data_IF_542839656222
#
_entry.id   IF_542839656222
#
_cell.length_a   1.000
_cell.length_b   1.000
_cell.length_c   1.000
_cell.angle_alpha   90.00
_cell.angle_beta   90.00
_cell.angle_gamma   90.00
#
_symmetry.space_group_name_H-M   'P 1'
#
loop_
_entity.id
_entity.type
_entity.pdbx_description
1 polymer ?
#
# COMPACT_ATOMS: atom_id res chain seq x y z
N UNK A 1 -47.77 -81.04 4.68
CA UNK A 1 -47.44 -82.51 4.39
C UNK A 1 -45.72 -82.59 4.04
N UNK A 2 -45.17 -83.39 4.55
CA UNK A 2 -43.99 -84.14 4.12
C UNK A 2 -42.91 -82.88 3.53
N UNK A 3 -41.82 -82.44 3.72
CA UNK A 3 -40.41 -83.23 4.03
C UNK A 3 -39.49 -82.24 4.75
N UNK A 4 -38.78 -82.72 5.31
CA UNK A 4 -37.00 -82.64 6.36
C UNK A 4 -36.42 -83.19 5.38
N UNK A 5 -35.11 -82.52 5.18
CA UNK A 5 -33.67 -83.08 5.88
C UNK A 5 -32.87 -82.26 5.33
N UNK A 6 -32.18 -80.90 5.90
CA UNK A 6 -30.81 -81.20 6.41
C UNK A 6 -29.42 -80.13 5.62
N UNK A 7 -28.58 -79.42 6.33
CA UNK A 7 -27.14 -79.56 6.80
C UNK A 7 -27.25 -78.47 7.38
N UNK A 8 -26.06 -79.25 8.36
CA UNK A 8 -25.18 -78.40 9.35
C UNK A 8 -25.30 -77.40 10.08
N UNK A 9 -24.75 -77.10 11.62
CA UNK A 9 -24.80 -76.03 12.24
C UNK A 9 -22.98 -75.61 12.64
N UNK A 10 -22.51 -74.47 12.51
CA UNK A 10 -21.17 -74.28 13.02
C UNK A 10 -22.19 -72.76 13.86
N UNK A 11 -21.24 -72.95 14.82
CA UNK A 11 -21.42 -71.82 15.89
C UNK A 11 -20.66 -70.11 15.60
N UNK A 12 -21.54 -69.31 15.61
CA UNK A 12 -21.16 -68.28 15.37
C UNK A 12 -20.70 -67.77 16.60
N UNK A 13 -19.08 -67.61 17.06
CA UNK A 13 -18.27 -66.70 17.89
C UNK A 13 -18.91 -65.62 17.81
N UNK A 14 -19.71 -65.17 18.89
CA UNK A 14 -19.46 -63.09 19.35
C UNK A 14 -18.17 -63.16 19.64
N UNK A 15 -17.60 -61.76 18.47
CA UNK A 15 -16.89 -61.21 18.71
C UNK A 15 -16.98 -59.82 19.71
N UNK A 16 -16.68 -59.30 20.39
CA UNK A 16 -16.88 -58.24 21.54
C UNK A 16 -15.71 -57.54 20.72
N UNK A 17 -16.46 -56.36 20.28
CA UNK A 17 -15.15 -55.17 19.62
C UNK A 17 -15.13 -54.68 21.22
N UNK A 18 -13.81 -54.50 21.11
CA UNK A 18 -13.21 -53.87 22.09
C UNK A 18 -12.82 -52.24 21.35
N UNK A 19 -13.46 -51.10 21.75
CA UNK A 19 -13.42 -49.62 21.71
C UNK A 19 -12.17 -49.29 22.04
N UNK A 20 -10.63 -49.13 21.59
CA UNK A 20 -9.63 -47.88 21.68
C UNK A 20 -10.15 -46.79 21.81
N UNK A 21 -10.26 -46.13 22.69
CA UNK A 21 -10.30 -44.82 22.80
C UNK A 21 -9.05 -44.47 22.99
N UNK A 22 -8.46 -43.52 21.57
CA UNK A 22 -7.32 -42.75 21.73
C UNK A 22 -7.34 -41.26 22.35
N UNK A 23 -7.08 -41.20 23.85
CA UNK A 23 -6.78 -39.99 24.03
C UNK A 23 -6.09 -39.22 23.08
N UNK A 24 -6.55 -37.61 22.67
CA UNK A 24 -5.99 -36.84 21.96
C UNK A 24 -5.41 -35.81 23.03
N UNK A 25 -4.14 -35.61 23.71
CA UNK A 25 -3.67 -34.86 24.63
C UNK A 25 -3.85 -33.54 23.26
N UNK A 26 -4.48 -33.00 24.21
CA UNK A 26 -4.65 -31.21 23.46
C UNK A 26 -3.45 -30.62 24.09
N UNK A 27 -2.33 -30.48 23.19
CA UNK A 27 -1.66 -29.80 23.56
C UNK A 27 -1.75 -28.08 23.78
N UNK A 28 -2.47 -27.69 24.74
CA UNK A 28 -2.91 -25.92 24.75
C UNK A 28 -1.19 -25.31 24.73
N UNK A 29 -0.97 -24.75 23.56
CA UNK A 29 0.28 -24.05 22.71
C UNK A 29 0.23 -22.82 24.24
N UNK A 30 1.23 -23.00 25.05
CA UNK A 30 0.81 -21.78 26.08
C UNK A 30 1.31 -20.69 25.44
N UNK A 31 0.77 -19.07 24.77
CA UNK A 31 1.70 -18.52 24.19
C UNK A 31 2.57 -17.86 24.67
N UNK A 32 3.47 -18.13 23.71
CA UNK A 32 5.50 -17.44 24.05
C UNK A 32 4.84 -15.73 24.13
N UNK A 33 5.67 -15.32 25.59
CA UNK A 33 5.41 -13.80 26.00
C UNK A 33 5.90 -13.23 24.81
N UNK A 34 5.28 -12.36 24.58
CA UNK A 34 5.54 -11.45 23.37
C UNK A 34 7.34 -10.89 24.06
N UNK A 35 8.32 -11.15 22.82
CA UNK A 35 9.38 -10.64 23.19
C UNK A 35 9.03 -9.00 23.68
N UNK A 36 9.28 -8.51 24.25
CA UNK A 36 9.26 -7.12 24.81
C UNK A 36 10.06 -6.42 23.81
N UNK A 37 9.23 -5.53 23.28
CA UNK A 37 10.21 -4.99 21.84
C UNK A 37 11.49 -4.16 22.23
N UNK A 38 12.52 -4.49 22.25
CA UNK A 38 13.75 -3.78 22.72
C UNK A 38 13.48 -1.86 21.84
N UNK A 39 14.29 -0.98 22.47
CA UNK A 39 14.44 0.06 22.30
C UNK A 39 15.34 0.08 20.82
N UNK A 40 14.71 0.68 19.68
CA UNK A 40 16.26 0.76 18.62
C UNK A 40 17.78 0.82 18.96
N UNK A 41 18.37 0.40 18.44
CA UNK A 41 20.24 0.62 18.45
C UNK A 41 19.99 2.12 17.87
N UNK A 42 21.28 2.49 18.06
CA UNK A 42 21.73 4.04 18.14
C UNK A 42 21.86 3.82 16.60
N UNK A 43 21.56 5.13 15.66
CA UNK A 43 21.23 5.09 14.45
C UNK A 43 20.67 5.93 14.01
N UNK A 44 20.52 6.50 12.67
CA UNK A 44 19.33 7.35 12.23
C UNK A 44 18.13 7.08 11.68
N UNK A 45 16.97 7.74 12.78
CA UNK A 45 15.67 7.61 12.33
C UNK A 45 14.75 8.89 11.64
N UNK A 46 13.67 8.69 11.39
CA UNK A 46 12.87 9.22 11.37
C UNK A 46 11.76 9.13 12.35
N UNK A 47 11.48 10.04 13.36
CA UNK A 47 10.25 10.22 14.66
C UNK A 47 8.63 10.07 13.66
N UNK A 48 8.46 9.38 13.07
CA UNK A 48 6.91 9.36 12.54
C UNK A 48 5.93 8.43 13.08
N UNK A 49 4.68 9.34 13.05
CA UNK A 49 3.50 9.44 13.53
C UNK A 49 2.80 7.59 13.06
N UNK A 50 2.56 7.31 14.10
CA UNK A 50 1.67 5.84 14.16
C UNK A 50 0.13 6.57 13.60
N UNK A 51 -0.33 7.42 14.09
CA UNK A 51 -1.55 8.22 13.76
C UNK A 51 -1.33 8.13 12.10
N UNK A 52 -0.77 9.53 11.87
CA UNK A 52 -0.80 10.23 10.93
C UNK A 52 -0.09 10.06 9.68
N UNK A 53 1.06 9.17 10.00
CA UNK A 53 2.49 8.39 9.00
C UNK A 53 3.03 9.72 8.41
N UNK A 54 2.69 10.93 9.40
CA UNK A 54 3.76 11.95 9.37
C UNK A 54 5.31 12.28 9.94
N UNK A 55 6.29 12.55 9.74
CA UNK A 55 7.15 12.82 10.65
C UNK A 55 7.44 14.32 11.03
N UNK A 56 8.11 14.25 12.48
CA UNK A 56 8.62 15.09 13.06
C UNK A 56 9.94 15.56 12.79
N UNK A 57 9.72 17.09 12.21
CA UNK A 57 10.60 17.79 11.41
C UNK A 57 10.76 18.82 12.24
N UNK A 58 12.12 19.21 12.23
CA UNK A 58 12.43 20.52 12.84
C UNK A 58 12.29 21.92 11.82
N UNK A 59 11.70 22.91 12.45
CA UNK A 59 11.24 24.17 11.38
C UNK A 59 11.54 25.13 12.51
N UNK A 60 13.26 25.75 12.07
CA UNK A 60 13.59 26.74 12.68
C UNK A 60 13.14 26.39 14.26
N UNK A 61 13.55 25.78 14.98
CA UNK A 61 13.28 25.71 16.62
C UNK A 61 11.71 24.89 16.79
N UNK A 62 10.32 25.20 15.84
CA UNK A 62 9.59 24.18 15.79
C UNK A 62 9.70 23.04 15.84
N UNK A 63 9.24 21.85 16.80
CA UNK A 63 9.21 20.68 15.78
C UNK A 63 7.53 20.77 15.31
N UNK A 64 7.16 19.94 13.81
CA UNK A 64 5.67 19.61 13.21
C UNK A 64 6.13 18.84 12.60
N UNK A 65 4.62 18.03 12.25
CA UNK A 65 4.37 16.85 11.75
C UNK A 65 4.47 17.40 10.47
N UNK A 66 5.87 17.00 9.08
CA UNK A 66 5.43 17.53 7.99
C UNK A 66 5.35 15.98 7.25
N UNK A 67 4.96 16.02 5.94
CA UNK A 67 4.64 14.96 4.80
C UNK A 67 6.35 14.42 4.75
N UNK A 68 6.21 13.28 5.13
CA UNK A 68 7.66 12.16 4.82
C UNK A 68 8.21 13.06 3.50
N UNK A 69 9.36 13.33 3.58
CA UNK A 69 10.57 13.50 2.29
C UNK A 69 11.73 13.33 2.60
N UNK A 70 11.98 12.48 2.83
CA UNK A 70 12.99 11.54 2.67
C UNK A 70 14.40 12.07 3.51
N UNK A 71 15.37 12.57 2.80
CA UNK A 71 16.42 13.60 3.84
C UNK A 71 16.18 14.91 3.35
N UNK A 72 15.06 15.32 2.87
CA UNK A 72 14.77 16.66 2.73
C UNK A 72 13.95 16.90 3.79
N UNK A 73 13.95 18.49 4.13
CA UNK A 73 13.10 19.10 5.04
C UNK A 73 13.03 18.54 6.52
N UNK A 74 14.70 18.17 7.29
CA UNK A 74 14.90 18.25 8.40
C UNK A 74 14.01 17.02 9.07
N UNK A 75 13.90 16.12 8.68
CA UNK A 75 13.10 15.13 9.39
C UNK A 75 14.31 13.82 10.07
N UNK A 76 15.01 13.94 10.11
CA UNK A 76 16.31 12.90 10.26
C UNK A 76 16.66 13.01 11.53
N UNK A 77 16.68 11.95 12.57
CA UNK A 77 17.32 11.92 14.29
C UNK A 77 18.12 10.92 14.68
N UNK A 78 19.71 11.46 15.00
CA UNK A 78 20.17 10.69 15.48
C UNK A 78 19.86 10.05 16.59
N UNK A 79 19.35 8.28 17.37
CA UNK A 79 18.83 8.24 18.11
C UNK A 79 20.59 7.77 18.90
N UNK A 80 21.07 8.14 20.02
CA UNK A 80 21.88 8.09 20.98
C UNK A 80 21.58 7.69 22.45
N UNK A 81 21.82 6.82 23.11
CA UNK A 81 21.99 6.41 24.80
C UNK A 81 22.57 7.74 25.22
N UNK A 82 21.95 8.37 26.51
CA UNK A 82 22.61 9.33 27.38
C UNK A 82 21.80 8.67 29.06
N UNK A 83 23.19 7.92 29.45
CA UNK A 83 22.79 7.36 30.68
C UNK A 83 21.34 6.15 30.46
N UNK A 84 20.79 6.47 31.30
CA UNK A 84 19.50 5.73 31.04
C UNK A 84 18.19 6.29 30.27
N UNK A 85 18.49 7.58 29.58
CA UNK A 85 17.34 8.49 28.63
C UNK A 85 18.17 7.94 27.23
N UNK A 86 18.10 8.52 26.50
CA UNK A 86 17.76 8.86 24.98
C UNK A 86 17.74 10.03 24.44
N UNK A 87 18.51 10.79 23.62
CA UNK A 87 18.94 11.82 23.29
C UNK A 87 18.61 11.25 21.37
N UNK A 88 18.03 12.42 20.62
CA UNK A 88 17.66 12.55 18.79
C UNK A 88 17.83 13.65 18.56
N UNK A 89 19.21 13.64 18.18
CA UNK A 89 20.10 15.16 17.57
C UNK A 89 19.92 14.97 16.19
N UNK A 90 19.66 16.12 15.85
CA UNK A 90 19.18 16.46 14.36
C UNK A 90 20.16 16.21 13.72
N UNK A 91 19.98 15.37 12.69
CA UNK A 91 21.19 14.93 11.09
C UNK A 91 21.86 16.02 10.72
N UNK A 92 21.24 17.28 10.51
CA UNK A 92 21.44 18.74 10.04
C UNK A 92 21.90 19.80 11.30
N UNK A 93 21.88 19.88 11.69
CA UNK A 93 22.42 20.78 12.93
C UNK A 93 22.85 20.12 14.11
N UNK A 94 24.41 19.85 14.39
CA UNK A 94 25.22 19.30 15.07
C UNK A 94 24.53 20.22 16.62
N UNK A 95 24.93 18.99 17.91
CA UNK A 95 24.24 19.50 19.23
C UNK A 95 22.96 20.11 19.55
N UNK A 96 22.09 19.74 18.03
CA UNK A 96 20.69 20.39 18.16
C UNK A 96 19.41 19.11 18.57
N UNK A 97 19.21 18.63 19.43
CA UNK A 97 18.17 17.65 20.04
C UNK A 97 16.53 18.16 19.48
N UNK A 98 15.91 16.93 19.56
CA UNK A 98 14.49 16.97 19.33
C UNK A 98 14.38 16.84 21.43
N UNK A 99 13.44 17.64 21.75
CA UNK A 99 13.24 18.15 23.30
C UNK A 99 12.10 18.88 23.03
N UNK A 100 12.04 19.38 24.38
CA UNK A 100 10.98 20.10 24.65
C UNK A 100 11.11 21.93 25.16
N UNK A 101 9.93 22.58 25.10
CA UNK A 101 9.96 23.75 25.11
C UNK A 101 8.41 24.15 26.24
N UNK A 102 8.57 24.16 27.50
CA UNK A 102 7.07 23.89 28.08
C UNK A 102 6.36 22.25 27.51
N UNK A 103 5.01 22.50 26.89
CA UNK A 103 4.13 21.65 26.42
C UNK A 103 4.13 21.58 24.50
N UNK A 104 5.48 22.22 24.46
CA UNK A 104 5.74 22.19 23.05
C UNK A 104 7.03 21.35 22.49
N UNK A 105 6.53 20.57 21.77
CA UNK A 105 8.16 20.01 21.27
C UNK A 105 8.75 21.03 20.26
N UNK A 106 9.91 20.79 20.81
CA UNK A 106 11.18 22.19 20.11
C UNK A 106 12.54 21.59 19.47
N UNK A 107 13.15 22.22 18.98
CA UNK A 107 14.70 21.61 19.20
C UNK A 107 15.34 22.76 20.40
N UNK A 108 15.87 21.71 20.96
CA UNK A 108 16.94 22.45 22.20
C UNK A 108 18.75 21.90 22.22
N UNK A 109 19.77 22.55 22.62
CA UNK A 109 20.79 22.06 23.12
C UNK A 109 21.22 20.57 23.58
N UNK A 110 21.39 19.83 22.91
CA UNK A 110 21.42 18.28 23.22
C UNK A 110 22.12 17.96 24.79
N UNK A 111 22.39 18.95 25.55
CA UNK A 111 22.99 19.18 26.79
C UNK A 111 22.01 19.49 27.99
N UNK A 112 21.01 20.00 27.90
CA UNK A 112 20.01 20.11 28.27
C UNK A 112 19.14 19.60 29.05
N UNK A 113 18.74 19.49 29.61
CA UNK A 113 17.47 18.04 30.65
C UNK A 113 16.54 17.96 29.72
N UNK A 114 15.84 19.13 28.85
CA UNK A 114 14.82 19.05 27.89
C UNK A 114 14.99 18.10 26.78
N UNK A 115 16.31 18.07 26.12
CA UNK A 115 16.73 16.86 25.50
C UNK A 115 16.63 15.72 25.23
N UNK A 116 16.61 14.94 27.17
CA UNK A 116 16.45 13.40 27.22
C UNK A 116 15.05 12.75 27.10
N UNK A 117 14.77 11.94 26.39
CA UNK A 117 13.66 10.90 26.39
C UNK A 117 13.90 10.00 27.39
N UNK A 118 12.75 8.96 27.86
CA UNK A 118 12.41 8.01 28.20
C UNK A 118 11.65 7.14 27.11
N UNK A 119 12.43 6.44 25.88
CA UNK A 119 11.70 5.58 24.88
C UNK A 119 11.63 4.11 25.71
N UNK A 120 9.82 3.87 25.68
CA UNK A 120 9.60 2.78 25.80
C UNK A 120 8.51 2.13 24.53
N UNK A 121 8.64 0.55 24.04
CA UNK A 121 7.86 0.12 23.86
C UNK A 121 6.09 -0.28 24.12
N UNK A 122 5.65 0.54 22.93
CA UNK A 122 3.53 0.79 23.01
C UNK A 122 2.97 -0.30 22.25
N UNK A 123 3.76 -1.17 21.36
CA UNK A 123 3.32 -2.41 20.12
C UNK A 123 4.14 -2.43 19.77
N UNK A 124 3.79 -3.70 18.59
CA UNK A 124 4.81 -4.13 17.68
C UNK A 124 5.49 -3.30 16.62
N UNK A 125 6.76 -2.76 17.35
CA UNK A 125 7.71 -1.60 16.41
C UNK A 125 6.95 -0.27 16.80
N UNK A 126 6.51 0.15 18.01
CA UNK A 126 5.82 1.01 18.40
C UNK A 126 6.53 1.81 19.50
N UNK A 127 6.14 2.85 19.83
CA UNK A 127 7.20 3.80 20.72
C UNK A 127 6.59 4.83 21.12
N UNK A 128 6.64 4.96 22.87
CA UNK A 128 6.05 6.37 23.11
C UNK A 128 7.59 7.02 23.63
N UNK A 129 7.71 8.34 23.58
CA UNK A 129 8.83 9.26 24.01
C UNK A 129 8.48 9.94 25.07
N UNK A 130 8.46 9.74 26.21
CA UNK A 130 8.21 10.11 27.52
C UNK A 130 9.36 11.06 27.99
N UNK A 131 8.65 12.16 28.64
CA UNK A 131 9.43 13.34 29.12
C UNK A 131 10.08 12.72 30.73
N UNK A 132 11.33 12.49 30.88
CA UNK A 132 12.03 11.98 32.41
C UNK A 132 11.32 12.53 33.64
N UNK A 133 10.69 11.40 34.43
CA UNK A 133 10.48 12.21 35.81
C UNK A 133 8.84 13.13 35.71
N UNK A 134 8.56 12.81 34.59
CA UNK A 134 6.44 13.41 34.25
C UNK A 134 6.18 12.39 33.70
N UNK A 135 4.75 12.57 33.35
CA UNK A 135 3.97 11.29 32.73
C UNK A 135 3.54 11.91 31.39
N UNK A 136 4.51 12.94 30.91
CA UNK A 136 4.05 13.82 29.60
C UNK A 136 5.19 12.93 28.26
N UNK A 137 4.09 12.68 27.37
CA UNK A 137 4.62 11.96 26.20
C UNK A 137 5.03 12.91 25.04
N UNK A 138 5.43 12.95 24.13
CA UNK A 138 5.53 13.09 22.85
C UNK A 138 3.97 13.29 21.87
N UNK A 139 3.67 13.69 21.55
CA UNK A 139 2.10 13.71 21.23
C UNK A 139 2.24 14.82 19.57
N UNK A 140 1.14 14.25 18.31
CA UNK A 140 0.67 14.74 17.82
C UNK A 140 -0.57 15.55 18.57
N UNK A 141 -0.45 16.88 18.58
CA UNK A 141 -2.30 17.68 18.84
C UNK A 141 -2.94 16.91 18.30
N UNK A 142 -4.22 17.19 19.63
CA UNK A 142 -5.63 16.42 18.90
C UNK A 142 -6.20 17.09 18.02
N UNK A 143 -7.37 16.49 17.42
CA UNK A 143 -7.93 16.57 15.77
C UNK A 143 -9.02 17.61 15.91
N UNK A 144 -8.98 18.62 15.70
CA UNK A 144 -10.08 20.22 15.53
C UNK A 144 -11.04 18.68 14.46
N UNK A 145 -12.50 19.03 15.17
CA UNK A 145 -13.33 18.83 14.27
C UNK A 145 -13.68 19.28 12.73
N UNK A 146 -13.49 18.84 11.21
CA UNK A 146 -13.70 19.07 9.91
C UNK A 146 -12.16 19.75 9.56
N UNK A 147 -11.26 19.36 10.51
CA UNK A 147 -9.48 19.86 10.23
C UNK A 147 -8.60 18.71 9.86
N UNK A 148 -7.31 19.14 9.62
CA UNK A 148 -6.38 18.05 9.72
C UNK A 148 -5.75 17.98 11.43
N UNK A 149 -4.96 17.09 11.58
CA UNK A 149 -3.88 16.87 13.03
C UNK A 149 -3.26 18.38 12.75
N UNK A 150 -3.11 18.71 13.95
CA UNK A 150 -1.98 20.27 14.27
C UNK A 150 -0.78 19.87 14.01
N UNK A 151 -0.04 20.75 12.98
CA UNK A 151 1.48 20.20 12.50
C UNK A 151 2.50 20.93 13.76
N UNK A 152 2.28 21.65 14.30
CA UNK A 152 3.10 21.61 15.68
C UNK A 152 3.26 20.24 16.53
N UNK A 153 3.87 19.88 16.91
CA UNK A 153 3.96 18.52 17.71
C UNK A 153 4.12 19.24 19.33
N UNK A 154 3.23 18.68 20.26
CA UNK A 154 2.79 18.69 21.67
C UNK A 154 3.41 17.87 22.74
N UNK A 155 3.83 18.47 23.59
CA UNK A 155 3.65 17.92 24.65
C UNK A 155 2.90 17.63 25.62
N UNK A 156 2.45 15.75 25.84
CA UNK A 156 0.78 15.63 25.87
C UNK A 156 0.73 14.52 27.09
N UNK A 157 -0.60 13.93 27.05
CA UNK A 157 -0.43 12.68 27.88
C UNK A 157 -0.19 11.17 27.26
N UNK A 158 -0.17 10.10 27.85
CA UNK A 158 -0.39 9.30 26.92
C UNK A 158 -1.67 8.43 26.27
N UNK A 159 -1.07 7.53 25.52
CA UNK A 159 -2.68 6.94 24.39
C UNK A 159 -2.15 7.13 23.15
N UNK A 160 -3.00 7.01 21.78
CA UNK A 160 -2.36 6.71 20.52
C UNK A 160 -2.02 7.80 19.92
N UNK A 161 -2.20 8.66 20.42
CA UNK A 161 -1.41 10.18 19.96
C UNK A 161 -0.15 10.64 20.25
N UNK A 162 0.06 9.17 21.06
CA UNK A 162 1.86 9.37 21.86
C UNK A 162 2.28 8.43 21.33
N UNK A 163 1.95 7.78 20.27
CA UNK A 163 2.57 6.49 19.66
C UNK A 163 3.39 6.68 18.14
N UNK A 164 4.21 6.21 18.07
CA UNK A 164 5.41 6.64 17.59
C UNK A 164 6.14 5.43 16.52
N UNK A 165 6.63 5.49 15.41
CA UNK A 165 7.65 4.71 14.84
C UNK A 165 8.86 5.25 14.76
N UNK A 166 9.58 4.51 15.39
CA UNK A 166 11.45 5.32 15.08
C UNK A 166 11.65 4.27 13.87
N UNK A 167 11.36 4.99 12.68
CA UNK A 167 11.72 4.61 11.10
C UNK A 167 13.09 4.66 10.59
N UNK A 168 14.11 3.57 10.60
CA UNK A 168 15.49 3.65 10.34
C UNK A 168 15.59 4.11 9.20
N UNK A 169 16.38 5.19 8.52
CA UNK A 169 17.19 6.09 7.47
C UNK A 169 17.17 4.79 6.50
N UNK A 170 18.30 3.97 6.70
CA UNK A 170 18.51 2.80 6.17
C UNK A 170 18.29 1.09 6.46
N UNK A 171 16.74 0.71 6.28
CA UNK A 171 16.06 -0.36 6.77
C UNK A 171 16.38 -1.55 6.29
N UNK A 172 16.61 -2.17 7.00
CA UNK A 172 16.99 -3.84 7.06
C UNK A 172 16.30 -4.40 5.74
N UNK A 173 16.90 -5.25 4.91
CA UNK A 173 16.22 -6.14 3.53
C UNK A 173 16.43 -7.44 4.03
N UNK A 174 15.66 -8.45 3.37
CA UNK A 174 15.59 -9.55 3.23
C UNK A 174 15.81 -9.90 1.40
N UNK A 175 16.71 -11.11 0.75
CA UNK A 175 16.64 -11.33 -0.35
C UNK A 175 15.34 -11.98 -0.22
N UNK A 176 15.33 -11.43 -2.06
CA UNK A 176 14.01 -11.80 -2.59
C UNK A 176 13.55 -13.53 -2.61
N UNK A 177 12.67 -14.02 -1.92
CA UNK A 177 12.06 -15.10 -2.34
C UNK A 177 12.43 -15.85 -3.85
N UNK A 178 12.58 -16.96 -3.91
CA UNK A 178 12.38 -17.64 -5.07
C UNK A 178 10.79 -17.66 -5.64
N UNK A 179 10.84 -17.52 -7.00
CA UNK A 179 9.64 -17.02 -7.81
C UNK A 179 8.64 -17.84 -7.23
N UNK A 180 8.45 -19.29 -6.71
CA UNK A 180 7.30 -20.39 -6.50
C UNK A 180 6.90 -19.85 -4.78
N UNK A 181 7.95 -19.21 -4.23
CA UNK A 181 7.77 -18.89 -2.68
C UNK A 181 7.07 -17.44 -2.52
N UNK A 182 7.33 -16.68 -3.23
CA UNK A 182 7.33 -14.87 -3.01
C UNK A 182 5.91 -14.28 -3.34
N UNK A 183 5.43 -14.09 -2.38
CA UNK A 183 3.69 -13.24 -1.78
C UNK A 183 3.69 -12.40 -3.02
N UNK A 184 2.59 -11.67 -3.36
CA UNK A 184 1.64 -11.05 -4.16
C UNK A 184 2.41 -9.39 -3.38
N UNK A 185 1.86 -9.53 -2.04
CA UNK A 185 2.66 -8.13 -1.71
C UNK A 185 4.18 -8.17 -1.03
N UNK A 186 5.00 -8.98 -1.82
CA UNK A 186 6.59 -8.94 -1.98
C UNK A 186 6.97 -8.86 -3.25
N UNK A 187 6.37 -8.82 -4.44
CA UNK A 187 6.66 -8.29 -5.71
C UNK A 187 6.40 -7.17 -6.15
N UNK A 188 7.07 -6.51 -7.02
CA UNK A 188 7.06 -4.96 -7.63
C UNK A 188 6.54 -5.40 -8.60
N UNK A 189 5.53 -4.47 -9.48
CA UNK A 189 5.18 -4.55 -10.99
C UNK A 189 4.99 -2.84 -11.39
N UNK A 190 5.44 -2.84 -12.55
CA UNK A 190 5.33 -1.65 -13.31
C UNK A 190 4.15 -0.97 -13.99
N UNK A 191 3.22 0.01 -13.26
CA UNK A 191 2.36 0.37 -13.63
C UNK A 191 2.10 1.65 -15.01
N UNK A 192 1.21 1.73 -15.70
CA UNK A 192 1.15 2.57 -16.26
C UNK A 192 0.09 3.75 -15.57
N UNK A 193 0.48 4.84 -15.44
CA UNK A 193 -0.63 5.85 -15.13
C UNK A 193 -1.26 6.92 -16.38
N UNK A 194 -2.89 6.46 -15.90
CA UNK A 194 -3.64 6.25 -17.01
C UNK A 194 -3.49 5.89 -18.40
N UNK A 195 -3.14 4.45 -18.21
CA UNK A 195 -2.60 3.66 -19.10
C UNK A 195 -3.59 3.67 -20.63
N UNK A 196 -4.58 3.91 -20.96
CA UNK A 196 -5.95 4.33 -21.92
C UNK A 196 -5.25 5.49 -22.58
N UNK A 197 -4.97 6.70 -21.93
CA UNK A 197 -4.16 8.09 -22.40
C UNK A 197 -3.56 7.94 -23.21
N UNK A 198 -3.19 7.16 -24.16
CA UNK A 198 -2.22 6.76 -25.03
C UNK A 198 -2.00 7.08 -26.59
N UNK A 199 -3.47 7.79 -26.59
CA UNK A 199 -3.95 7.98 -28.41
C UNK A 199 -3.49 7.03 -29.71
N UNK A 200 -3.30 5.75 -28.78
CA UNK A 200 -2.91 4.74 -30.19
C UNK A 200 -4.58 3.48 -30.34
N UNK A 201 -5.08 3.51 -29.26
CA UNK A 201 -5.97 2.90 -28.80
C UNK A 201 -7.50 3.63 -29.20
N UNK A 202 -7.73 4.27 -28.81
CA UNK A 202 -8.52 5.59 -28.93
C UNK A 202 -8.42 7.18 -28.60
N UNK A 203 -9.30 7.93 -28.55
CA UNK A 203 -9.27 9.49 -28.05
C UNK A 203 -9.41 9.30 -26.64
N UNK A 204 -8.92 10.12 -25.71
CA UNK A 204 -9.34 9.91 -24.07
C UNK A 204 -9.43 11.26 -23.85
N UNK A 205 -9.44 12.37 -24.41
CA UNK A 205 -9.19 13.69 -24.14
C UNK A 205 -9.54 14.66 -25.48
N UNK A 206 -10.10 15.85 -24.97
CA UNK A 206 -10.32 16.91 -26.02
C UNK A 206 -8.89 16.65 -27.12
N UNK A 207 -9.11 17.70 -28.08
CA UNK A 207 -8.18 17.85 -28.85
C UNK A 207 -7.11 18.41 -28.57
N UNK A 208 -7.14 19.53 -27.10
CA UNK A 208 -5.71 19.69 -27.08
C UNK A 208 -4.93 19.64 -25.97
N UNK A 209 -5.70 18.51 -25.25
CA UNK A 209 -5.10 17.74 -23.92
C UNK A 209 -4.29 16.24 -24.61
N UNK A 210 -5.02 16.01 -25.39
CA UNK A 210 -4.17 14.99 -26.66
C UNK A 210 -2.16 15.04 -27.09
N UNK A 211 -2.27 16.59 -26.91
CA UNK A 211 -0.69 16.49 -27.10
C UNK A 211 0.19 16.72 -26.16
N UNK A 212 -0.13 15.98 -24.68
CA UNK A 212 0.56 15.65 -23.39
C UNK A 212 0.15 14.51 -23.04
N UNK A 213 -0.14 12.62 -23.84
CA UNK A 213 -0.37 12.27 -23.32
C UNK A 213 -0.01 11.22 -22.55
N UNK A 214 -0.40 10.04 -21.51
CA UNK A 214 0.14 9.69 -20.57
C UNK A 214 1.37 8.69 -20.56
N UNK A 215 0.92 7.84 -21.71
CA UNK A 215 1.82 7.03 -22.36
C UNK A 215 1.54 7.04 -24.18
N UNK A 216 2.37 6.50 -25.00
CA UNK A 216 2.65 6.58 -26.09
C UNK A 216 2.22 4.63 -26.70
N UNK A 217 1.84 4.14 -26.13
CA UNK A 217 1.66 2.74 -27.06
C UNK A 217 0.31 2.18 -26.34
N UNK A 218 -0.53 1.40 -27.24
CA UNK A 218 -1.79 0.97 -26.73
C UNK A 218 -1.65 -0.25 -25.17
N UNK A 219 -2.61 -0.70 -24.89
CA UNK A 219 -2.71 -1.21 -24.07
C UNK A 219 -1.97 -2.68 -23.97
N UNK A 220 -2.44 -3.48 -25.53
CA UNK A 220 -1.71 -4.26 -25.94
C UNK A 220 0.08 -4.39 -26.11
N UNK A 221 0.81 -3.25 -26.38
CA UNK A 221 1.83 -3.08 -26.41
C UNK A 221 2.66 -3.06 -25.04
N UNK A 222 1.84 -1.99 -24.22
CA UNK A 222 2.32 -1.43 -22.62
C UNK A 222 2.32 -3.42 -22.14
N UNK A 223 1.32 -3.94 -22.43
CA UNK A 223 1.44 -5.05 -22.16
C UNK A 223 2.78 -6.16 -22.24
N UNK A 224 2.78 -6.31 -23.26
CA UNK A 224 4.31 -6.79 -24.21
C UNK A 224 5.42 -6.33 -23.90
N UNK A 225 5.16 -4.94 -22.99
CA UNK A 225 6.63 -4.27 -22.53
C UNK A 225 6.84 -4.41 -21.00
N UNK A 226 6.29 -5.40 -20.65
CA UNK A 226 6.16 -6.01 -19.18
C UNK A 226 5.35 -4.57 -17.72
N UNK A 227 4.51 -3.84 -18.67
CA UNK A 227 3.52 -3.35 -18.15
C UNK A 227 2.19 -4.36 -16.64
N UNK A 228 2.23 -4.07 -15.77
CA UNK A 228 1.24 -5.37 -15.25
C UNK A 228 0.35 -4.49 -14.00
N UNK A 229 0.90 -3.61 -14.01
CA UNK A 229 -0.30 -2.61 -13.28
C UNK A 229 -1.22 -1.49 -14.30
N UNK A 230 -2.28 -1.02 -14.25
CA UNK A 230 -2.95 -0.45 -15.07
C UNK A 230 -4.05 0.56 -14.18
N UNK A 231 -3.78 2.08 -14.69
CA UNK A 231 -4.45 3.27 -13.62
C UNK A 231 -5.11 3.62 -14.95
N UNK A 232 -6.75 3.58 -14.82
CA UNK A 232 -7.49 3.48 -15.76
C UNK A 232 -8.87 4.91 -15.17
N UNK A 233 -9.23 5.41 -16.18
CA UNK A 233 -10.42 6.79 -15.58
C UNK A 233 -11.53 6.51 -16.12
N UNK A 234 -12.58 6.13 -15.59
CA UNK A 234 -13.76 5.65 -16.14
C UNK A 234 -15.12 7.02 -15.36
N UNK A 235 -15.53 7.59 -16.95
CA UNK A 235 -16.74 7.91 -16.76
C UNK A 235 -18.01 7.54 -17.57
N UNK A 236 -19.25 7.99 -16.66
CA UNK A 236 -20.67 7.15 -17.45
C UNK A 236 -20.64 8.34 -18.51
N UNK A 237 -21.24 7.70 -19.03
CA UNK A 237 -21.85 8.25 -20.32
C UNK A 237 -23.30 7.66 -20.89
N UNK A 238 -23.97 7.87 -21.80
CA UNK A 238 -25.47 7.02 -22.69
C UNK A 238 -24.71 5.86 -23.06
N UNK A 239 -22.98 5.41 -23.39
CA UNK A 239 -22.72 4.19 -24.23
C UNK A 239 -22.14 3.16 -23.15
N UNK A 240 -22.32 4.13 -21.74
CA UNK A 240 -21.49 2.52 -20.52
C UNK A 240 -20.30 3.54 -19.94
N UNK A 241 -19.59 2.91 -19.05
CA UNK A 241 -18.54 3.08 -18.47
C UNK A 241 -17.04 3.42 -19.39
N UNK A 242 -16.99 5.07 -20.00
CA UNK A 242 -15.62 4.88 -21.32
C UNK A 242 -14.54 5.77 -20.01
N UNK A 243 -13.63 5.67 -20.94
CA UNK A 243 -12.50 5.56 -20.47
C UNK A 243 -11.92 7.16 -21.22
N UNK A 244 -11.89 8.26 -20.21
CA UNK A 244 -11.51 9.52 -20.42
C UNK A 244 -10.69 9.97 -19.21
N UNK A 245 -9.73 11.24 -19.46
CA UNK A 245 -9.30 11.86 -19.01
C UNK A 245 -10.04 13.56 -18.36
N UNK A 246 -11.21 13.58 -17.44
CA UNK A 246 -11.47 14.54 -16.54
C UNK A 246 -12.67 14.94 -16.86
N UNK A 247 -12.84 14.53 -18.42
CA UNK A 247 -14.34 14.40 -19.63
C UNK A 247 -14.46 13.71 -20.51
N UNK A 248 -15.69 13.17 -20.85
CA UNK A 248 -15.63 12.28 -22.37
C UNK A 248 -16.84 13.59 -23.19
N UNK A 249 -16.67 14.83 -22.95
CA UNK A 249 -17.01 15.94 -24.07
C UNK A 249 -16.07 16.46 -24.77
N UNK A 250 -16.32 16.00 -26.07
CA UNK A 250 -15.74 16.04 -27.22
C UNK A 250 -14.45 15.24 -27.44
N UNK A 251 -14.57 14.26 -27.00
CA UNK A 251 -13.28 12.89 -27.27
C UNK A 251 -13.96 12.55 -28.27
N UNK A 252 -12.69 12.03 -29.15
CA UNK A 252 -12.86 11.60 -30.45
C UNK A 252 -12.36 9.97 -30.16
N UNK A 253 -13.53 9.22 -31.21
CA UNK A 253 -13.31 7.73 -30.62
C UNK A 253 -12.87 7.35 -29.51
N UNK A 254 -14.02 7.78 -28.23
CA UNK A 254 -13.62 7.13 -27.18
C UNK A 254 -13.69 5.51 -26.81
N UNK A 255 -12.50 4.83 -26.23
CA UNK A 255 -13.01 3.66 -25.42
C UNK A 255 -13.88 2.91 -24.72
N UNK A 256 -14.60 2.31 -24.70
CA UNK A 256 -15.26 1.50 -23.49
C UNK A 256 -14.38 0.21 -22.43
N UNK A 257 -14.48 1.11 -21.18
CA UNK A 257 -14.33 -0.14 -20.20
C UNK A 257 -13.69 -1.19 -20.61
N UNK A 258 -14.58 -1.92 -20.93
CA UNK A 258 -15.28 -3.47 -20.97
C UNK A 258 -13.92 -3.80 -22.72
N UNK A 259 -13.74 -2.84 -23.15
CA UNK A 259 -12.58 -3.48 -24.47
C UNK A 259 -11.48 -3.30 -23.98
N UNK A 260 -10.40 -2.31 -23.20
CA UNK A 260 -9.93 -2.85 -22.71
C UNK A 260 -9.42 -3.87 -21.56
N UNK A 261 -10.24 -3.92 -20.13
CA UNK A 261 -10.32 -5.68 -19.85
C UNK A 261 -10.67 -6.70 -20.59
N UNK A 262 -11.40 -6.30 -21.96
CA UNK A 262 -10.74 -7.89 -22.61
C UNK A 262 -9.65 -7.89 -23.19
N UNK A 263 -8.84 -6.81 -23.88
CA UNK A 263 -7.63 -7.25 -24.07
C UNK A 263 -6.67 -7.84 -23.08
N UNK A 264 -6.76 -7.47 -21.79
CA UNK A 264 -5.92 -7.87 -20.48
C UNK A 264 -6.32 -9.64 -20.84
N UNK A 265 -7.94 -9.77 -20.76
CA UNK A 265 -8.49 -10.67 -20.09
C UNK A 265 -7.43 -12.00 -21.67
N UNK A 266 -7.26 -11.79 -22.58
CA UNK A 266 -7.01 -12.25 -23.69
C UNK A 266 -5.71 -12.22 -23.71
N UNK A 267 -4.53 -11.37 -22.95
CA UNK A 267 -3.24 -11.58 -22.87
C UNK A 267 -2.89 -12.45 -21.69
N UNK A 268 -3.79 -12.45 -20.58
CA UNK A 268 -3.61 -13.32 -19.62
C UNK A 268 -4.07 -15.02 -20.16
N UNK A 269 -4.82 -15.45 -20.99
CA UNK A 269 -4.64 -16.64 -21.69
C UNK A 269 -3.90 -17.25 -22.49
N UNK A 270 -3.56 -15.81 -23.41
CA UNK A 270 -1.92 -16.38 -23.79
C UNK A 270 -0.66 -16.84 -23.14
N UNK A 271 -0.83 -16.02 -21.58
CA UNK A 271 0.53 -15.96 -20.96
C UNK A 271 -0.19 -16.21 -19.77
N UNK A 272 -0.12 -17.79 -19.53
CA UNK A 272 -0.93 -18.30 -18.64
C UNK A 272 -0.13 -18.12 -17.30
N UNK A 273 1.29 -17.55 -17.33
CA UNK A 273 2.35 -17.54 -15.89
C UNK A 273 2.32 -15.59 -15.50
N UNK A 274 1.33 -14.94 -16.06
CA UNK A 274 1.39 -13.80 -15.78
C UNK A 274 0.08 -13.40 -15.05
N UNK A 275 0.22 -12.22 -14.35
CA UNK A 275 -1.15 -11.40 -13.89
C UNK A 275 -0.80 -10.02 -13.73
N UNK A 276 -2.26 -9.94 -13.90
CA UNK A 276 -2.04 -8.00 -14.25
C UNK A 276 -3.36 -7.69 -13.29
N UNK A 277 -3.05 -6.02 -13.04
CA UNK A 277 -4.06 -5.48 -11.83
C UNK A 277 -4.42 -3.97 -12.34
N UNK A 278 -5.65 -3.96 -12.32
CA UNK A 278 -6.37 -2.70 -12.89
C UNK A 278 -6.73 -1.54 -11.13
N UNK A 279 -6.54 -0.76 -11.70
CA UNK A 279 -6.90 0.63 -10.77
C UNK A 279 -7.86 1.31 -11.15
N UNK A 280 -8.83 1.45 -10.95
CA UNK A 280 -9.88 2.45 -11.56
C UNK A 280 -10.36 3.54 -10.50
N UNK A 281 -10.11 4.82 -11.35
CA UNK A 281 -10.36 6.17 -10.70
C UNK A 281 -12.21 5.79 -11.28
N UNK A 282 -13.17 6.24 -10.17
CA UNK A 282 -14.09 5.77 -10.48
C UNK A 282 -15.57 6.34 -10.65
N UNK A 283 -16.20 6.84 -11.17
CA UNK A 283 -17.41 8.12 -12.02
C UNK A 283 -18.28 7.40 -12.14
N UNK A 284 -18.24 6.46 -12.15
CA UNK A 284 -19.29 5.53 -12.73
C UNK A 284 -20.56 4.79 -11.70
N UNK A 285 -21.51 4.52 -11.71
CA UNK A 285 -22.68 3.92 -11.03
C UNK A 285 -21.96 2.64 -10.93
N UNK A 286 -22.80 1.91 -9.78
CA UNK A 286 -22.03 0.66 -9.83
C UNK A 286 -22.13 -0.63 -10.69
N UNK A 287 -24.03 -0.24 -10.86
CA UNK A 287 -24.81 -0.91 -11.80
C UNK A 287 -24.30 -1.06 -13.29
N UNK A 288 -24.03 -0.05 -14.10
CA UNK A 288 -23.59 0.09 -14.93
C UNK A 288 -21.79 -0.17 -15.23
N UNK A 289 -21.37 -0.17 -14.10
CA UNK A 289 -19.48 -0.92 -14.01
C UNK A 289 -20.05 -2.56 -14.23
N UNK A 290 -20.88 -2.99 -12.91
CA UNK A 290 -20.88 -4.24 -13.11
C UNK A 290 -21.23 -4.97 -14.50
N UNK A 291 -22.58 -3.73 -15.60
CA UNK A 291 -22.88 -4.17 -16.61
C UNK A 291 -21.90 -4.37 -18.00
N UNK A 292 -20.60 -3.57 -17.66
CA UNK A 292 -20.01 -3.17 -18.50
C UNK A 292 -18.77 -4.05 -18.36
N UNK A 293 -18.25 -4.74 -17.21
CA UNK A 293 -17.26 -6.58 -16.70
C UNK A 293 -18.20 -7.69 -17.42
N UNK A 294 -19.42 -7.64 -17.56
CA UNK A 294 -20.39 -8.37 -17.47
C UNK A 294 -20.40 -8.89 -19.06
N UNK A 295 -19.75 -8.20 -19.98
CA UNK A 295 -19.70 -8.20 -21.20
C UNK A 295 -17.51 -9.17 -21.66
N UNK A 296 -17.23 -8.36 -20.71
CA UNK A 296 -15.72 -9.25 -20.88
C UNK A 296 -15.91 -10.70 -20.72
N UNK A 297 -15.62 -11.36 -22.06
CA UNK A 297 -15.59 -13.01 -22.11
C UNK A 297 -14.17 -13.88 -21.45
N UNK A 298 -14.47 -14.61 -20.42
CA UNK A 298 -13.65 -15.10 -19.77
C UNK A 298 -13.19 -14.64 -18.47
N UNK A 299 -13.58 -13.05 -18.23
CA UNK A 299 -13.36 -12.22 -16.77
C UNK A 299 -13.25 -13.60 -15.82
N UNK A 300 -14.75 -13.62 -15.08
CA UNK A 300 -14.98 -14.86 -14.45
C UNK A 300 -13.74 -16.06 -14.04
N UNK A 301 -13.23 -16.52 -15.04
CA UNK A 301 -12.10 -17.37 -15.20
C UNK A 301 -10.76 -16.92 -14.51
N UNK A 302 -10.64 -15.62 -14.78
CA UNK A 302 -9.53 -15.20 -14.07
C UNK A 302 -9.04 -14.26 -13.27
N UNK A 303 -10.11 -13.21 -12.53
CA UNK A 303 -10.39 -12.90 -11.55
C UNK A 303 -10.30 -13.24 -10.46
N UNK A 304 -9.18 -12.18 -9.43
CA UNK A 304 -9.17 -13.08 -8.38
C UNK A 304 -9.71 -11.74 -7.33
N UNK A 305 -10.09 -12.54 -6.03
CA UNK A 305 -11.04 -12.06 -5.30
C UNK A 305 -10.68 -12.38 -3.65
N UNK A 306 -9.44 -11.24 -3.27
CA UNK A 306 -9.38 -11.45 -2.09
C UNK A 306 -10.22 -11.51 -0.84
N UNK A 307 -11.27 -10.98 -0.77
CA UNK A 307 -12.31 -11.16 -0.37
C UNK A 307 -12.74 -12.17 0.53
N UNK A 308 -12.41 -13.20 -0.59
CA UNK A 308 -13.26 -14.75 -0.37
C UNK A 308 -12.32 -15.73 -0.17
N UNK A 309 -10.42 -15.39 -0.41
CA UNK A 309 -9.37 -16.13 0.11
C UNK A 309 -9.25 -16.20 1.64
N UNK A 310 -9.59 -14.97 2.07
CA UNK A 310 -8.94 -15.28 3.46
C UNK A 310 -7.44 -14.36 3.98
N UNK A 311 -7.44 -13.48 2.74
CA UNK A 311 -5.99 -12.57 3.04
C UNK A 311 -5.97 -11.86 4.20
N UNK A 312 -7.41 -11.37 4.58
CA UNK A 312 -7.03 -10.22 6.01
C UNK A 312 -6.40 -11.55 7.07
N UNK A 313 -6.45 -12.80 6.83
CA UNK A 313 -6.54 -13.95 8.09
C UNK A 313 -5.22 -14.79 7.98
N UNK A 314 -4.81 -14.15 6.67
CA UNK A 314 -3.43 -15.38 5.82
C UNK A 314 -2.69 -14.51 5.34
N UNK A 315 -2.66 -13.20 4.93
CA UNK A 315 -1.99 -12.45 4.27
C UNK A 315 -2.31 -12.67 2.91
N UNK A 316 -1.02 -12.40 2.17
CA UNK A 316 -1.03 -12.36 0.41
C UNK A 316 -1.06 -13.46 -0.06
N UNK A 317 -1.65 -13.94 -1.01
CA UNK A 317 -1.09 -15.55 -1.22
C UNK A 317 0.17 -15.95 -2.25
N UNK A 318 0.78 -16.24 -2.30
CA UNK A 318 1.98 -16.90 -3.41
C UNK A 318 1.45 -16.91 -4.85
N UNK A 319 2.40 -15.76 -5.10
CA UNK A 319 2.13 -15.97 -6.99
C UNK A 319 1.91 -16.97 -7.64
N UNK A 320 3.00 -18.03 -7.45
CA UNK A 320 2.45 -19.31 -7.54
C UNK A 320 1.37 -20.01 -7.69
N UNK A 321 0.48 -19.84 -6.49
CA UNK A 321 -1.11 -20.08 -6.35
C UNK A 321 -1.94 -19.52 -6.96
N UNK A 322 -1.65 -18.13 -7.39
CA UNK A 322 -2.27 -17.91 -7.96
C UNK A 322 -2.84 -17.75 -9.42
N UNK A 323 -1.34 -18.18 -9.73
CA UNK A 323 -1.19 -18.84 -11.29
C UNK A 323 -2.12 -20.00 -11.14
N UNK A 324 -1.31 -20.96 -10.50
CA UNK A 324 -1.94 -22.36 -10.52
C UNK A 324 -3.50 -22.31 -10.25
N UNK A 325 -3.86 -20.88 -9.38
CA UNK A 325 -5.92 -21.29 -9.49
C UNK A 325 -6.12 -20.29 -10.73
N UNK A 326 -5.66 -19.95 -11.41
CA UNK A 326 -6.10 -18.96 -12.93
C UNK A 326 -6.49 -17.63 -11.98
N UNK A 327 -6.39 -17.57 -11.34
CA UNK A 327 -6.83 -15.78 -10.56
C UNK A 327 -5.82 -14.88 -10.36
N UNK A 328 -5.56 -14.38 -11.64
CA UNK A 328 -4.31 -13.78 -11.94
C UNK A 328 -4.85 -12.27 -12.28
N UNK A 329 -6.46 -11.85 -12.25
CA UNK A 329 -6.62 -10.49 -12.98
C UNK A 329 -6.72 -9.43 -11.15
N UNK A 330 -6.57 -8.81 -11.19
CA UNK A 330 -7.08 -7.78 -9.96
C UNK A 330 -7.70 -6.56 -10.50
N UNK A 331 -8.62 -6.15 -9.65
CA UNK A 331 -9.38 -5.14 -10.22
C UNK A 331 -9.95 -4.62 -8.74
N UNK A 332 -9.13 -3.05 -8.69
CA UNK A 332 -9.31 -1.76 -7.57
C UNK A 332 -10.60 -0.62 -8.22
N UNK A 333 -11.25 -0.18 -7.04
CA UNK A 333 -11.58 1.26 -7.29
C UNK A 333 -10.92 2.24 -6.44
N UNK A 334 -10.78 3.12 -6.99
CA UNK A 334 -10.46 3.88 -5.66
C UNK A 334 -12.45 4.56 -5.26
N UNK A 335 -13.32 4.51 -5.38
CA UNK A 335 -14.40 4.45 -4.73
C UNK A 335 -14.61 3.86 -3.40
N UNK A 336 -15.46 4.83 -2.30
CA UNK A 336 -15.89 4.08 -0.71
C UNK A 336 -16.71 3.11 -1.02
N UNK A 337 -16.64 1.96 -0.02
CA UNK A 337 -17.78 1.39 -0.20
C UNK A 337 -19.03 1.97 0.61
N UNK A 338 -19.18 2.73 1.57
CA UNK A 338 -20.20 3.66 2.12
C UNK A 338 -20.61 4.29 0.87
N UNK A 339 -20.41 4.77 -0.15
CA UNK A 339 -21.03 5.42 -0.89
C UNK A 339 -21.79 4.48 -1.87
N UNK A 340 -21.57 3.72 -2.02
CA UNK A 340 -21.88 2.08 -3.05
C UNK A 340 -23.44 1.55 -2.01
N UNK A 341 -23.19 1.31 -0.64
CA UNK A 341 -24.07 0.88 0.64
C UNK A 341 -25.36 1.87 0.23
N UNK A 342 -25.05 2.52 0.67
CA UNK A 342 -26.41 3.60 -0.50
C UNK A 342 -27.14 3.54 -1.51
N UNK A 343 -26.64 2.57 -2.89
CA UNK A 343 -26.95 2.42 -3.95
C UNK A 343 -27.40 1.21 -3.55
N UNK A 344 -27.76 0.08 -2.63
CA UNK A 344 -27.58 -1.31 -2.54
C UNK A 344 -26.88 -2.18 -3.24
N UNK A 345 -25.87 -2.07 -3.79
CA UNK A 345 -25.10 -2.66 -4.51
C UNK A 345 -23.35 -2.24 -4.45
N UNK A 346 -22.69 -3.26 -4.01
CA UNK A 346 -21.22 -3.20 -3.56
C UNK A 346 -20.47 -3.62 -4.53
N UNK A 347 -19.12 -2.86 -4.66
CA UNK A 347 -18.53 -3.52 -6.14
C UNK A 347 -17.43 -4.53 -5.86
N UNK A 348 -17.43 -5.39 -5.04
CA UNK A 348 -17.01 -6.42 -4.36
C UNK A 348 -17.97 -7.46 -4.56
N UNK A 349 -19.31 -7.45 -4.88
CA UNK A 349 -20.53 -8.00 -5.01
C UNK A 349 -19.96 -8.99 -6.22
N UNK A 350 -19.38 -8.02 -6.82
CA UNK A 350 -19.03 -8.08 -8.78
C UNK A 350 -17.22 -8.17 -8.92
N UNK A 351 -16.67 -8.56 -7.96
CA UNK A 351 -15.44 -8.38 -7.93
C UNK A 351 -14.24 -7.16 -8.62
N UNK A 352 -14.81 -6.02 -7.99
CA UNK A 352 -14.14 -4.82 -7.85
C UNK A 352 -13.92 -4.78 -6.39
N UNK A 353 -12.56 -4.37 -5.89
CA UNK A 353 -12.04 -4.29 -4.56
C UNK A 353 -11.58 -2.70 -4.27
N UNK A 354 -12.60 -2.26 -3.29
CA UNK A 354 -12.08 -1.35 -3.09
C UNK A 354 -10.93 -0.84 -2.41
N UNK A 355 -10.03 0.21 -2.99
CA UNK A 355 -8.90 0.40 -3.02
C UNK A 355 -8.43 1.04 -1.53
N UNK A 356 -9.08 1.85 -0.78
CA UNK A 356 -9.20 2.00 0.70
C UNK A 356 -9.21 1.10 1.43
N UNK A 357 -9.42 -0.20 1.40
CA UNK A 357 -9.82 -1.31 2.33
C UNK A 357 -8.43 -2.14 1.81
N UNK A 358 -7.71 -2.02 0.44
CA UNK A 358 -6.72 -3.36 0.12
C UNK A 358 -5.54 -2.84 0.06
N UNK A 359 -5.39 -1.44 -0.41
CA UNK A 359 -4.15 -0.91 -0.51
C UNK A 359 -3.64 0.06 0.31
N UNK A 360 -2.62 0.70 0.14
CA UNK A 360 -2.13 2.21 0.71
C UNK A 360 -1.78 2.82 -0.91
N UNK A 361 -1.53 4.81 -1.05
CA UNK A 361 -1.40 4.66 -1.94
C UNK A 361 -0.54 6.36 -1.53
N UNK A 362 0.15 6.99 -2.42
CA UNK A 362 1.15 8.52 -1.76
C UNK A 362 0.17 9.19 -2.66
N UNK A 363 0.55 10.73 -2.32
CA UNK A 363 0.15 11.70 -2.92
C UNK A 363 -0.11 11.59 -4.50
N UNK A 364 -0.56 12.08 -5.63
CA UNK A 364 -0.95 11.94 -6.70
C UNK A 364 0.22 12.57 -7.56
N UNK A 365 1.05 13.51 -7.44
CA UNK A 365 1.63 14.61 -7.81
C UNK A 365 2.37 14.67 -7.33
N UNK A 366 3.73 14.82 -7.97
CA UNK A 366 5.42 15.60 -7.93
C UNK A 366 5.64 17.24 -8.05
N UNK A 367 4.65 17.92 -8.73
CA UNK A 367 4.35 18.81 -9.05
C UNK A 367 3.61 19.25 -10.35
N UNK A 368 4.00 20.69 -10.86
CA UNK A 368 3.34 20.59 -12.33
C UNK A 368 4.67 20.21 -12.85
N UNK A 369 3.75 20.58 -14.41
CA UNK A 369 4.56 19.70 -15.52
C UNK A 369 6.03 19.77 -15.42
N UNK A 370 6.81 20.79 -15.09
CA UNK A 370 8.12 22.03 -15.59
C UNK A 370 8.32 22.11 -14.14
N UNK A 371 9.82 22.31 -13.98
CA UNK A 371 10.31 22.36 -12.86
C UNK A 371 10.93 21.69 -11.89
N UNK A 372 10.94 21.40 -10.77
CA UNK A 372 11.56 20.86 -9.93
C UNK A 372 10.24 19.51 -9.37
N UNK A 373 10.83 18.83 -9.00
CA UNK A 373 9.64 17.59 -8.77
C UNK A 373 9.66 17.76 -7.22
N UNK A 374 8.27 17.64 -6.61
CA UNK A 374 8.14 17.38 -5.05
C UNK A 374 8.16 15.68 -4.79
N UNK A 375 9.48 15.19 -3.95
CA UNK A 375 9.73 14.03 -3.71
C UNK A 375 8.85 13.50 -2.48
N UNK A 376 8.11 14.46 -1.96
CA UNK A 376 7.19 13.79 -0.83
C UNK A 376 6.57 12.92 -0.73
N UNK A 377 6.34 11.54 -0.34
CA UNK A 377 6.05 10.31 -0.18
C UNK A 377 4.70 10.54 1.36
N UNK A 378 4.00 10.92 0.77
CA UNK A 378 3.01 10.92 1.78
C UNK A 378 0.94 10.29 1.36
N UNK A 379 1.04 10.08 2.21
CA UNK A 379 -0.94 9.24 1.64
C UNK A 379 -1.82 10.14 1.15
N UNK A 380 -2.38 10.02 0.43
CA UNK A 380 -3.66 10.63 -0.70
C UNK A 380 -4.83 10.44 0.15
N UNK A 381 -4.78 9.83 1.06
CA UNK A 381 -5.97 9.64 1.94
C UNK A 381 -6.21 10.25 3.34
N UNK A 382 -5.51 11.39 3.50
CA UNK A 382 -5.10 12.57 4.62
C UNK A 382 -5.95 13.83 4.63
N UNK A 383 -7.06 13.51 5.72
CA UNK A 383 -7.80 14.96 5.46
C UNK A 383 -8.81 14.72 5.91
N UNK A 384 -9.49 16.25 6.56
CA UNK A 384 -10.12 16.15 7.42
C UNK A 384 -11.50 15.11 7.87
N UNK A 385 -12.06 14.39 6.66
CA UNK A 385 -13.06 12.89 6.88
C UNK A 385 -12.18 11.64 7.38
N UNK A 386 -10.94 11.75 6.50
CA UNK A 386 -10.40 10.77 6.36
C UNK A 386 -8.74 10.71 6.23
N UNK A 387 -8.49 9.63 7.16
CA UNK A 387 -7.11 9.86 7.54
C UNK A 387 -6.36 7.45 7.63
N UNK A 388 -6.15 7.00 6.56
CA UNK A 388 -5.11 6.09 5.97
C UNK A 388 -3.48 6.22 6.33
N UNK A 389 -2.86 6.45 6.81
CA UNK A 389 -1.63 6.45 6.99
C UNK A 389 -0.89 5.48 5.91
N UNK A 390 0.01 5.72 4.97
CA UNK A 390 1.05 4.55 4.34
C UNK A 390 1.31 3.73 4.73
N UNK A 391 1.80 3.48 6.38
CA UNK A 391 2.38 2.88 7.03
C UNK A 391 1.04 1.94 7.75
N UNK A 392 -0.50 1.95 7.34
CA UNK A 392 -1.48 1.01 8.03
C UNK A 392 -0.99 -0.11 7.43
N UNK A 393 -1.04 -1.00 8.35
CA UNK A 393 -1.03 -2.54 8.33
C UNK A 393 -2.03 -3.30 9.63
N UNK A 394 -2.34 -4.47 9.46
CA UNK A 394 -3.07 -5.03 10.00
C UNK A 394 -2.15 -6.13 10.26
N UNK A 395 -2.20 -7.21 11.41
CA UNK A 395 -1.72 -8.31 12.05
C UNK A 395 -1.13 -9.05 11.03
N UNK A 396 -1.93 -9.63 10.26
CA UNK A 396 -2.21 -10.58 9.00
C UNK A 396 -2.00 -10.06 7.45
N UNK A 397 -2.31 -9.09 7.96
CA UNK A 397 -3.04 -8.16 6.44
C UNK A 397 -1.57 -6.82 5.92
N UNK A 398 -0.77 -6.87 5.29
CA UNK A 398 -0.32 -5.64 4.46
C UNK A 398 -1.03 -5.12 3.23
N UNK A 399 -1.93 -3.98 3.38
CA UNK A 399 -1.83 -3.19 2.07
C UNK A 399 -1.15 -3.21 1.30
N UNK A 400 -1.14 -3.61 -0.03
CA UNK A 400 -0.33 -3.30 -1.42
C UNK A 400 0.08 -2.04 -1.55
N UNK A 401 1.23 -1.42 -1.58
CA UNK A 401 1.24 -0.50 -1.81
C UNK A 401 1.75 0.48 -3.31
N UNK A 402 0.58 0.95 -3.52
CA UNK A 402 0.55 1.94 -5.07
C UNK A 402 1.52 3.34 -4.98
N UNK A 403 2.49 3.08 -5.61
CA UNK A 403 3.53 4.66 -5.59
C UNK A 403 3.14 5.23 -7.03
N UNK A 404 2.67 6.72 -6.48
CA UNK A 404 2.64 7.54 -7.70
C UNK A 404 3.96 8.40 -7.99
N UNK A 405 3.81 8.36 -9.10
CA UNK A 405 5.61 8.96 -9.53
C UNK A 405 5.03 9.39 -10.78
N UNK A 406 4.93 10.33 -11.09
CA UNK A 406 4.38 11.38 -12.15
C UNK A 406 4.24 12.65 -11.58
N UNK A 407 3.77 13.67 -12.93
CA UNK A 407 3.31 15.05 -12.53
C UNK A 407 1.95 15.38 -13.08
N UNK A 408 1.26 16.99 -12.81
CA UNK A 408 0.33 17.00 -13.34
C UNK A 408 -0.05 17.45 -14.58
N UNK A 409 1.41 17.14 -15.39
CA UNK A 409 1.44 16.79 -16.78
C UNK A 409 2.34 16.10 -17.34
N UNK A 410 1.81 15.01 -18.15
CA UNK A 410 3.37 14.03 -18.65
C UNK A 410 4.30 14.57 -19.50
N UNK A 411 5.03 15.73 -19.57
CA UNK A 411 5.76 16.23 -20.43
C UNK A 411 7.22 15.28 -20.49
N UNK A 412 7.32 14.61 -21.60
CA UNK A 412 8.37 13.61 -21.95
C UNK A 412 9.99 13.91 -21.85
N UNK A 413 10.64 15.50 -21.55
CA UNK A 413 11.31 15.50 -21.18
C UNK A 413 11.52 15.58 -19.35
N UNK A 414 10.81 15.73 -18.77
CA UNK A 414 10.10 15.93 -17.03
C UNK A 414 10.52 14.35 -16.69
N UNK A 415 9.26 13.45 -17.34
CA UNK A 415 8.96 12.15 -16.89
C UNK A 415 10.17 11.31 -17.61
N UNK A 416 11.37 11.43 -18.54
CA UNK A 416 12.19 11.07 -18.96
C UNK A 416 13.03 10.82 -17.55
N UNK A 417 13.61 12.23 -16.92
CA UNK A 417 14.17 12.63 -16.22
C UNK A 417 14.00 12.08 -14.72
N UNK A 418 12.48 12.06 -14.24
CA UNK A 418 11.97 11.99 -13.25
C UNK A 418 12.05 10.15 -12.69
N UNK A 419 11.64 9.30 -14.33
CA UNK A 419 11.39 8.09 -14.13
C UNK A 419 13.18 7.32 -13.93
N UNK A 420 14.17 8.19 -14.63
CA UNK A 420 15.59 7.53 -13.95
C UNK A 420 15.88 7.17 -12.41
N UNK A 421 14.94 8.23 -11.73
CA UNK A 421 15.31 8.26 -10.37
C UNK A 421 14.09 7.56 -9.08
N UNK A 422 13.14 6.75 -10.43
CA UNK A 422 12.77 6.18 -9.53
C UNK A 422 12.47 4.83 -8.10
N UNK A 423 13.83 4.65 -8.38
CA UNK A 423 14.19 3.29 -7.67
C UNK A 423 14.67 4.22 -6.80
N UNK A 424 15.37 5.46 -6.50
CA UNK A 424 15.92 6.50 -5.31
C UNK A 424 14.99 7.00 -4.80
N UNK A 425 13.66 7.21 -5.53
CA UNK A 425 12.62 7.79 -4.59
C UNK A 425 11.59 6.67 -4.07
N UNK A 426 11.67 5.29 -4.59
CA UNK A 426 11.62 4.34 -3.25
C UNK A 426 12.10 4.10 -2.34
N UNK A 427 13.06 3.92 -2.60
CA UNK A 427 13.58 3.89 -1.51
C UNK A 427 14.66 4.48 -0.29
N UNK A 428 14.40 5.95 -0.69
CA UNK A 428 15.00 7.26 0.23
C UNK A 428 14.16 7.61 0.71
N UNK A 429 12.46 7.65 -0.07
CA UNK A 429 11.33 8.69 0.63
C UNK A 429 10.31 7.98 0.60
N UNK A 430 9.77 6.75 -0.18
CA UNK A 430 8.50 6.25 -0.17
C UNK A 430 8.55 5.14 0.69
N UNK A 431 9.97 3.94 0.67
CA UNK A 431 10.30 2.90 1.39
C UNK A 431 9.90 3.69 2.94
N UNK A 432 10.76 4.71 3.51
CA UNK A 432 10.72 4.86 4.79
C UNK A 432 9.34 5.28 5.49
N UNK A 433 8.86 5.93 4.57
CA UNK A 433 7.31 6.57 4.76
C UNK A 433 6.12 5.53 4.80
N UNK A 434 6.05 4.83 4.21
CA UNK A 434 5.21 3.86 3.87
C UNK A 434 5.84 2.84 5.24
N UNK A 435 6.63 2.45 5.47
CA UNK A 435 7.25 1.14 6.04
C UNK A 435 6.74 -0.07 5.37
N UNK A 436 7.15 -0.19 4.21
CA UNK A 436 6.62 -1.01 2.72
C UNK A 436 7.21 -0.64 1.54
N UNK A 437 7.70 -1.72 0.95
CA UNK A 437 8.14 -1.50 -0.63
C UNK A 437 6.92 -1.02 -1.36
N UNK A 438 7.05 -0.64 -2.67
CA UNK A 438 6.37 -0.33 -3.20
C UNK A 438 5.41 -1.67 -4.09
N UNK A 439 4.51 -2.21 -4.48
CA UNK A 439 4.48 -3.14 -4.91
C UNK A 439 3.63 -2.48 -6.33
N UNK A 440 3.46 -1.25 -6.85
CA UNK A 440 3.14 -0.94 -8.23
C UNK A 440 3.68 0.63 -8.00
N UNK A 441 4.90 0.51 -8.78
CA UNK A 441 5.16 2.04 -9.71
C UNK A 441 4.97 2.40 -10.45
N UNK A 442 3.61 3.66 -10.50
CA UNK A 442 2.86 3.77 -11.36
C UNK A 442 3.96 4.99 -12.24
N UNK A 443 3.71 5.15 -13.06
CA UNK A 443 4.36 6.25 -14.06
C UNK A 443 3.85 6.77 -15.66
N UNK A 444 3.79 8.09 -15.58
CA UNK A 444 3.93 8.33 -16.83
C UNK A 444 4.67 8.19 -17.84
N UNK A 445 4.89 7.82 -18.82
CA UNK A 445 5.92 7.62 -20.09
C UNK A 445 6.54 6.17 -19.56
N UNK A 446 6.25 5.27 -19.11
CA UNK A 446 6.78 4.10 -18.88
C UNK A 446 7.83 3.61 -20.10
N UNK A 447 7.81 4.32 -21.26
CA UNK A 447 8.79 4.18 -22.36
C UNK A 447 9.95 5.21 -22.11
N UNK A 448 10.13 5.91 -21.16
CA UNK A 448 11.27 6.97 -21.19
C UNK A 448 11.61 6.90 -19.51
N UNK A 449 12.93 7.12 -19.48
CA UNK A 449 14.04 6.35 -17.93
C UNK A 449 14.03 5.31 -17.43
N UNK A 450 14.10 4.28 -17.95
CA UNK A 450 13.68 2.83 -17.77
C UNK A 450 13.27 2.57 -16.37
N UNK A 451 12.29 2.53 -16.17
CA UNK A 451 11.34 2.61 -15.25
C UNK A 451 11.61 0.74 -15.01
N UNK A 452 11.48 -0.03 -15.73
CA UNK A 452 11.98 -1.26 -15.63
C UNK A 452 13.00 -2.03 -14.76
N UNK A 453 14.42 -1.24 -14.76
CA UNK A 453 15.35 -1.07 -13.61
C UNK A 453 15.21 -0.69 -12.41
N UNK A 454 14.02 0.08 -11.88
CA UNK A 454 14.24 0.39 -10.68
C UNK A 454 12.75 -0.86 -10.12
N UNK A 455 12.02 -1.58 -11.04
CA UNK A 455 11.13 -2.79 -10.53
C UNK A 455 12.32 -3.71 -10.33
N UNK A 456 13.24 -4.40 -11.44
CA UNK A 456 14.40 -4.95 -11.09
C UNK A 456 15.26 -4.48 -9.94
N UNK A 457 15.38 -4.07 -9.71
CA UNK A 457 16.13 -3.52 -7.81
C UNK A 457 14.97 -3.86 -7.31
N UNK A 458 14.02 -3.40 -6.98
CA UNK A 458 12.76 -3.29 -6.00
C UNK A 458 12.84 -4.99 -5.94
N UNK A 459 12.75 -6.08 -6.80
CA UNK A 459 12.58 -7.66 -6.68
C UNK A 459 13.85 -8.15 -6.48
N UNK A 460 14.82 -7.65 -5.79
CA UNK A 460 16.06 -8.30 -5.76
C UNK A 460 15.86 -8.13 -3.84
N UNK A 461 14.80 -7.76 -3.43
CA UNK A 461 14.84 -7.58 -2.14
C UNK A 461 13.18 -7.87 -1.27
N UNK A 462 13.15 -7.61 -0.04
CA UNK A 462 11.89 -7.93 0.80
C UNK A 462 12.29 -7.02 1.30
N UNK A 463 11.11 -6.21 2.29
CA UNK A 463 11.00 -5.32 3.09
C UNK A 463 10.17 -5.90 4.74
N UNK A 464 10.70 -5.70 5.78
CA UNK A 464 10.49 -6.63 6.34
C UNK A 464 9.05 -6.46 7.06
#
# INVERSE_FOLDING_TARGET
MKGIVTVMRTPRALLAATATTAALAVVVAVPTPAVSAQVPTGGAYFVQSAVTGLNAADNAGAVEQHNPKGNEDHQQWNLRTSGSAYLLESTDTAGSCLGRSGDQARTVVCTSADAAWEITPAGTDQYTLKAPGTDRHLTVGAKPSGSNYPAQLAIGSAGSLASWYLTPVTPSVNPMPSPDQRTLDQVTFLTAHNAYANGVDGGFAPPFVNLVPNQTRGINQQLTDGVRGFMMDIHQTSDGAILCHNSCTLVSKPVALWVDIQRMVDFLKQHPDQVVTVFLEDYVDPGVLRSELARVSGLSDVLYRPDRTGVRQSGWPRMADLIAANHRLLIFTDHSRSSDESAGLTRDSFGVMYQREWTVENYWSMGSGLGSSDWSCYSRWYGADTNIPLTYTESAFRPLFVMNHFRDAAIASTATTDNTKLADRAQRFCRPAARKKPNFLAVDRYDLGNPTSAVDTLNTYTYP
#
